data_IF_184964602429
#
_entry.id   IF_184964602429
#
_cell.length_a   1.000
_cell.length_b   1.000
_cell.length_c   1.000
_cell.angle_alpha   90.00
_cell.angle_beta   90.00
_cell.angle_gamma   90.00
#
_symmetry.space_group_name_H-M   'P 1'
#
loop_
_entity.id
_entity.type
_entity.pdbx_description
1 polymer ?
#
# COMPACT_ATOMS: atom_id res chain seq x y z
N UNK A 1 -4.66 -26.03 -24.95
CA UNK A 1 -5.91 -25.34 -24.32
C UNK A 1 -5.93 -24.64 -23.03
N UNK A 2 -5.01 -25.45 -21.62
CA UNK A 2 -5.06 -25.22 -20.69
C UNK A 2 -4.54 -23.78 -20.61
N UNK A 3 -3.10 -23.03 -21.04
CA UNK A 3 -2.38 -22.06 -20.75
C UNK A 3 -3.11 -20.47 -21.10
N UNK A 4 -4.18 -20.78 -22.24
CA UNK A 4 -4.70 -19.44 -22.55
C UNK A 4 -5.87 -19.41 -21.15
N UNK A 5 -6.68 -20.55 -20.99
CA UNK A 5 -7.67 -20.58 -19.87
C UNK A 5 -6.77 -19.66 -18.11
N UNK A 6 -5.61 -20.05 -17.57
CA UNK A 6 -4.58 -19.61 -16.96
C UNK A 6 -4.34 -18.22 -17.21
N UNK A 7 -4.00 -17.67 -18.33
CA UNK A 7 -3.29 -16.46 -18.49
C UNK A 7 -4.72 -15.16 -18.21
N UNK A 8 -5.86 -16.26 -18.92
CA UNK A 8 -7.09 -15.14 -18.70
C UNK A 8 -7.71 -15.24 -17.28
N UNK A 9 -7.32 -16.55 -16.57
CA UNK A 9 -7.67 -16.05 -14.93
C UNK A 9 -6.34 -15.19 -14.12
N UNK A 10 -5.48 -15.27 -14.39
CA UNK A 10 -4.29 -14.25 -14.03
C UNK A 10 -4.86 -12.65 -14.14
N UNK A 11 -4.99 -12.41 -15.66
CA UNK A 11 -5.06 -10.94 -16.05
C UNK A 11 -6.77 -10.63 -14.80
N UNK A 12 -7.68 -11.24 -15.31
CA UNK A 12 -9.14 -10.91 -14.51
C UNK A 12 -8.71 -10.69 -13.08
N UNK A 13 -8.10 -11.67 -12.20
CA UNK A 13 -7.78 -11.37 -10.85
C UNK A 13 -6.60 -10.13 -10.18
N UNK A 14 -5.46 -9.67 -11.51
CA UNK A 14 -4.84 -8.76 -11.11
C UNK A 14 -6.19 -7.27 -11.81
N UNK A 15 -6.60 -7.61 -13.07
CA UNK A 15 -7.44 -6.19 -13.23
C UNK A 15 -8.56 -5.87 -11.73
N UNK A 16 -9.26 -6.93 -11.17
CA UNK A 16 -10.05 -6.95 -10.16
C UNK A 16 -9.21 -6.19 -9.05
N UNK A 17 -7.85 -6.10 -8.77
CA UNK A 17 -7.42 -5.62 -7.51
C UNK A 17 -7.82 -4.26 -7.08
N UNK A 18 -8.27 -4.21 -5.75
CA UNK A 18 -8.42 -2.37 -5.77
C UNK A 18 -7.22 -2.29 -5.44
N UNK A 19 -6.21 -3.27 -4.89
CA UNK A 19 -5.45 -2.80 -4.19
C UNK A 19 -3.90 -2.78 -4.81
N UNK A 20 -3.24 -1.49 -5.13
CA UNK A 20 -1.68 -1.47 -6.14
C UNK A 20 -1.02 -0.85 -5.07
N UNK A 21 0.14 -0.73 -5.37
CA UNK A 21 1.46 -0.03 -4.45
C UNK A 21 2.50 0.37 -5.17
N UNK A 22 2.94 1.83 -5.44
CA UNK A 22 3.98 2.00 -5.79
C UNK A 22 5.54 1.81 -4.99
N UNK A 23 6.12 0.93 -5.92
CA UNK A 23 7.50 0.68 -5.56
C UNK A 23 8.76 1.56 -6.21
N UNK A 24 9.84 2.11 -5.15
CA UNK A 24 10.58 3.28 -5.41
C UNK A 24 11.16 4.69 -4.40
N UNK A 25 10.18 5.25 -4.65
CA UNK A 25 10.41 6.38 -3.87
C UNK A 25 9.25 6.53 -3.09
N UNK A 26 9.29 7.87 -2.43
CA UNK A 26 7.34 8.10 -1.77
C UNK A 26 6.89 9.11 -2.12
N UNK A 27 7.92 9.83 -3.16
CA UNK A 27 7.12 10.75 -3.80
C UNK A 27 5.78 11.18 -4.03
N UNK A 28 4.67 10.14 -4.39
CA UNK A 28 3.97 10.27 -4.38
C UNK A 28 2.95 10.44 -3.05
N UNK A 29 3.90 9.67 -2.42
CA UNK A 29 2.86 9.41 -0.82
C UNK A 29 3.47 10.41 0.77
N UNK A 30 4.51 11.48 0.36
CA UNK A 30 5.37 11.98 0.81
C UNK A 30 4.78 12.91 2.31
N UNK A 31 3.44 12.93 1.87
CA UNK A 31 2.12 13.70 3.02
C UNK A 31 2.01 12.95 3.80
N UNK A 32 2.21 11.60 3.98
CA UNK A 32 2.18 10.40 5.49
C UNK A 32 2.51 10.62 6.11
N UNK A 33 3.97 11.51 5.65
CA UNK A 33 5.17 11.34 7.12
C UNK A 33 5.21 13.00 7.49
N UNK A 34 5.03 13.10 8.76
CA UNK A 34 5.62 14.35 9.44
C UNK A 34 6.51 15.36 8.33
N UNK A 35 6.13 16.71 7.90
CA UNK A 35 6.72 18.12 7.33
C UNK A 35 7.29 17.25 6.06
N UNK A 36 6.66 15.82 5.26
CA UNK A 36 7.07 15.52 4.44
C UNK A 36 8.34 14.99 4.57
N UNK A 37 8.92 14.21 5.85
CA UNK A 37 9.96 13.87 6.02
C UNK A 37 10.14 12.12 6.78
N UNK A 38 10.95 11.80 5.46
CA UNK A 38 10.79 10.14 5.36
C UNK A 38 12.11 9.63 6.31
N UNK A 39 12.01 8.54 7.38
CA UNK A 39 13.05 8.25 7.83
C UNK A 39 13.75 8.00 7.20
N UNK A 40 15.55 8.35 7.89
CA UNK A 40 16.64 8.00 7.36
C UNK A 40 17.27 7.05 8.39
N UNK A 41 18.57 6.51 7.70
CA UNK A 41 19.74 5.37 8.60
C UNK A 41 19.00 4.16 8.43
N UNK A 42 17.44 4.06 7.77
CA UNK A 42 17.05 2.91 7.61
C UNK A 42 17.20 1.89 5.75
N UNK A 43 17.67 1.22 6.03
CA UNK A 43 17.69 0.03 4.81
C UNK A 43 16.30 -0.56 4.43
N UNK A 44 15.38 -0.37 3.18
CA UNK A 44 14.28 -0.53 3.18
C UNK A 44 13.89 -0.21 2.07
N UNK A 45 12.94 -0.85 0.87
CA UNK A 45 11.97 -0.62 0.10
C UNK A 45 11.00 0.27 -0.05
N UNK A 46 11.11 1.73 -0.54
CA UNK A 46 9.90 2.61 -0.59
C UNK A 46 8.59 2.23 -1.04
N UNK A 47 7.39 2.00 -0.30
CA UNK A 47 6.02 1.67 -0.96
C UNK A 47 4.99 2.97 -0.52
N UNK A 48 4.91 2.88 -1.90
CA UNK A 48 3.22 4.00 -1.14
C UNK A 48 2.05 2.96 -1.69
N UNK A 49 1.52 2.25 -0.75
CA UNK A 49 0.16 2.14 -1.21
C UNK A 49 -1.40 2.41 -1.54
N UNK A 50 -1.40 1.89 -2.45
CA UNK A 50 -3.05 2.44 -2.90
C UNK A 50 -4.40 1.72 -2.73
N UNK A 51 -5.07 2.19 -2.16
CA UNK A 51 -6.84 1.56 -2.33
C UNK A 51 -7.63 2.55 -3.12
N UNK A 52 -8.64 1.95 -3.67
CA UNK A 52 -9.50 2.65 -4.89
C UNK A 52 -8.84 3.61 -5.68
N UNK A 53 -7.47 3.38 -6.34
CA UNK A 53 -6.61 4.58 -6.78
C UNK A 53 -6.32 5.91 -5.79
N UNK A 54 -6.94 5.74 -4.33
CA UNK A 54 -6.04 6.32 -3.73
C UNK A 54 -4.99 6.08 -2.71
N UNK A 55 -4.18 7.08 -2.44
CA UNK A 55 -3.11 5.90 -1.33
C UNK A 55 -3.23 6.84 -0.20
N UNK A 56 -3.06 5.50 0.92
CA UNK A 56 -3.67 5.10 2.19
C UNK A 56 -2.60 5.08 3.46
N UNK A 57 -1.47 4.69 2.82
CA UNK A 57 -0.01 4.48 3.67
C UNK A 57 1.22 4.99 2.98
N UNK A 58 2.33 5.20 3.99
CA UNK A 58 4.07 5.29 3.02
C UNK A 58 4.52 4.21 4.13
N UNK A 59 5.46 3.20 3.34
CA UNK A 59 5.45 2.13 4.14
C UNK A 59 6.92 2.04 3.50
N UNK A 60 7.72 2.10 4.35
CA UNK A 60 9.85 1.31 4.09
C UNK A 60 9.50 -0.39 4.25
N UNK A 61 9.76 -1.23 3.56
CA UNK A 61 9.50 -2.22 3.84
C UNK A 61 11.15 -2.95 3.70
N UNK A 62 11.19 -3.42 4.74
CA UNK A 62 12.78 -4.73 5.00
C UNK A 62 12.43 -6.35 3.88
N UNK A 63 12.99 -6.18 2.81
CA UNK A 63 13.03 -7.53 2.22
C UNK A 63 13.34 -8.75 3.08
N UNK A 64 14.74 -8.50 3.62
CA UNK A 64 15.26 -9.64 4.79
C UNK A 64 14.67 -9.87 5.57
N UNK A 65 13.79 -9.44 6.34
CA UNK A 65 12.83 -9.44 7.90
C UNK A 65 11.47 -9.65 7.23
N UNK A 66 10.64 -9.25 6.15
CA UNK A 66 9.94 -9.53 5.29
C UNK A 66 8.69 -9.02 6.30
N UNK A 67 9.12 -7.89 6.91
CA UNK A 67 8.62 -6.94 7.76
C UNK A 67 8.48 -5.10 6.61
N UNK A 68 7.53 -4.59 7.42
CA UNK A 68 7.83 -2.94 7.75
C UNK A 68 8.89 -2.52 9.00
N UNK A 69 9.81 -1.89 8.15
CA UNK A 69 10.85 -0.79 9.25
C UNK A 69 9.82 0.30 9.53
N UNK A 70 9.11 0.72 8.80
CA UNK A 70 7.81 2.44 9.63
C UNK A 70 6.94 1.89 8.42
N UNK A 71 5.90 2.78 8.84
CA UNK A 71 4.71 2.60 8.20
C UNK A 71 4.08 3.34 8.63
N UNK A 72 3.79 4.79 7.75
CA UNK A 72 3.10 6.15 7.95
C UNK A 72 1.75 6.54 7.26
N UNK A 73 0.60 6.87 8.25
CA UNK A 73 -0.84 7.12 7.53
C UNK A 73 -1.32 8.29 8.71
N UNK A 74 -1.94 9.29 7.19
CA UNK A 74 -2.92 10.59 8.20
C UNK A 74 -4.03 10.08 8.91
N UNK A 75 -4.19 9.90 10.22
CA UNK A 75 -5.42 9.72 11.35
C UNK A 75 -6.49 10.80 11.25
N UNK A 76 -7.72 10.98 10.06
CA UNK A 76 -8.37 11.48 10.53
C UNK A 76 -9.50 11.47 11.05
N UNK A 77 -10.29 12.49 12.00
CA UNK A 77 -11.01 12.15 13.06
C UNK A 77 -12.32 11.37 12.20
N UNK A 78 -13.13 10.43 12.76
CA UNK A 78 -14.37 9.79 12.77
C UNK A 78 -15.49 10.64 12.14
N UNK A 79 -16.06 10.22 11.06
CA UNK A 79 -17.02 11.24 10.96
C UNK A 79 -18.25 10.04 11.21
N UNK A 80 -18.81 10.02 12.48
CA UNK A 80 -19.67 8.81 13.03
C UNK A 80 -19.13 7.54 13.77
N UNK A 81 -19.94 6.56 13.97
CA UNK A 81 -20.00 5.22 14.15
C UNK A 81 -18.83 4.37 13.43
N UNK A 82 -17.61 4.06 14.25
CA UNK A 82 -16.95 2.72 13.27
C UNK A 82 -17.98 1.91 12.66
N UNK A 83 -17.81 1.90 11.43
CA UNK A 83 -18.31 0.98 10.49
C UNK A 83 -18.26 -0.73 10.89
N UNK A 84 -19.25 -1.76 11.27
CA UNK A 84 -19.13 -3.24 11.54
C UNK A 84 -18.22 -3.32 10.00
N UNK A 85 -17.07 -3.59 10.44
CA UNK A 85 -16.61 -4.07 9.02
C UNK A 85 -15.96 -5.02 8.70
N UNK A 86 -16.13 -5.90 8.08
CA UNK A 86 -15.40 -7.11 7.51
C UNK A 86 -14.06 -6.42 6.83
N UNK A 87 -12.91 -6.78 7.56
CA UNK A 87 -11.24 -6.99 7.35
C UNK A 87 -11.24 -6.68 6.26
N UNK A 88 -10.65 -5.75 5.63
CA UNK A 88 -10.09 -5.58 4.15
C UNK A 88 -8.87 -6.16 4.42
N UNK A 89 -8.54 -7.11 3.75
CA UNK A 89 -7.42 -7.51 3.44
C UNK A 89 -7.44 -7.47 1.62
#
# INVERSE_FOLDING_TARGET
>A
MSCLWTVLILISAAVWSPCVADVGDFDPCLHFFYESWPPKGLEGTPICQRYNNTYHFATLYSRPRRSPWFSGYLYTTPRGRRPKARWKY
#
